data_IF_700746727807
#
_entry.id   IF_700746727807
#
_cell.length_a   1.000
_cell.length_b   1.000
_cell.length_c   1.000
_cell.angle_alpha   90.00
_cell.angle_beta   90.00
_cell.angle_gamma   90.00
#
_symmetry.space_group_name_H-M   'P 1'
#
loop_
_entity.id
_entity.type
_entity.pdbx_description
1 polymer ?
#
# COMPACT_ATOMS: atom_id res chain seq x y z
N UNK A 1 -2.23 19.82 -11.66
CA UNK A 1 -2.17 18.25 -10.45
C UNK A 1 -0.69 17.85 -9.97
N UNK A 2 -0.40 18.15 -8.92
CA UNK A 2 0.96 17.09 -8.48
C UNK A 2 0.45 15.99 -8.55
N UNK A 3 1.53 15.23 -8.98
CA UNK A 3 1.66 13.92 -8.97
C UNK A 3 1.38 13.12 -7.53
N UNK A 4 1.58 13.91 -6.44
CA UNK A 4 1.20 14.05 -5.02
C UNK A 4 -0.03 13.58 -4.62
N UNK A 5 -0.64 14.95 -5.36
CA UNK A 5 -2.14 15.50 -5.73
C UNK A 5 -3.19 14.00 -5.78
N UNK A 6 -2.90 13.25 -6.72
CA UNK A 6 -3.00 12.20 -7.47
C UNK A 6 -2.71 10.79 -6.85
N UNK A 7 -1.58 10.52 -6.42
CA UNK A 7 -1.56 8.92 -5.72
C UNK A 7 -0.86 9.14 -4.36
N UNK A 8 -0.94 10.17 -3.60
CA UNK A 8 -1.26 10.04 -2.07
C UNK A 8 -2.82 9.52 -1.77
N UNK A 9 -4.24 10.32 -2.16
CA UNK A 9 -5.37 9.44 -1.61
C UNK A 9 -4.88 8.26 -2.08
N UNK A 10 -4.80 7.63 -3.30
CA UNK A 10 -4.87 6.36 -3.84
C UNK A 10 -3.86 5.49 -2.56
N UNK A 11 -3.01 6.37 -2.06
CA UNK A 11 -2.31 5.21 -0.97
C UNK A 11 -2.89 4.91 0.02
N UNK A 12 -3.22 6.18 0.38
CA UNK A 12 -4.24 6.09 1.62
C UNK A 12 -5.25 5.36 2.02
N UNK A 13 -6.19 4.73 0.80
CA UNK A 13 -6.86 4.48 0.74
C UNK A 13 -6.73 2.73 0.51
N UNK A 14 -5.99 2.60 0.01
CA UNK A 14 -4.74 1.17 -0.37
C UNK A 14 -4.59 -0.15 0.91
N UNK A 15 -4.34 1.12 1.36
CA UNK A 15 -3.39 0.65 2.89
C UNK A 15 -4.63 0.51 3.79
N UNK A 16 -5.68 1.70 4.05
CA UNK A 16 -6.74 1.25 4.95
C UNK A 16 -7.86 0.51 4.36
N UNK A 17 -8.21 -0.01 2.87
CA UNK A 17 -9.00 -0.97 2.52
C UNK A 17 -8.14 -2.88 2.58
N UNK A 18 -6.99 -2.23 2.66
CA UNK A 18 -6.06 -3.78 2.42
C UNK A 18 -5.74 -3.86 3.57
N UNK A 19 -6.19 -3.56 4.82
CA UNK A 19 -5.42 -3.99 6.52
C UNK A 19 -5.49 -5.85 6.36
N UNK A 20 -4.02 -6.34 6.08
CA UNK A 20 -4.35 -7.75 6.38
C UNK A 20 -4.71 -8.11 7.83
N UNK A 21 -5.22 -9.31 7.71
CA UNK A 21 -5.48 -10.04 8.87
C UNK A 21 -5.08 -11.72 8.97
N UNK A 22 -4.73 -12.03 7.89
CA UNK A 22 -3.85 -13.25 7.53
C UNK A 22 -2.92 -13.07 6.03
N UNK A 23 -2.22 -14.20 6.00
CA UNK A 23 -1.40 -14.44 5.10
C UNK A 23 -1.85 -16.16 4.58
N UNK A 24 -2.32 -16.46 3.23
CA UNK A 24 -2.55 -17.43 2.61
C UNK A 24 -0.93 -18.31 2.15
N UNK A 25 -0.78 -19.47 2.26
CA UNK A 25 0.99 -19.39 1.64
C UNK A 25 0.27 -20.99 1.08
N UNK A 26 0.74 -20.76 -0.53
CA UNK A 26 0.60 -21.93 -1.75
C UNK A 26 1.70 -22.55 -1.58
N UNK A 27 2.68 -23.60 -0.95
CA UNK A 27 3.79 -23.95 -1.29
C UNK A 27 4.19 -24.91 -2.66
N UNK A 28 2.66 -25.09 -2.87
CA UNK A 28 2.69 -25.71 -4.58
C UNK A 28 3.55 -25.11 -5.21
N UNK A 29 3.00 -23.33 -5.66
CA UNK A 29 2.98 -22.33 -6.62
C UNK A 29 4.31 -21.54 -5.78
N UNK A 30 4.53 -21.23 -4.77
CA UNK A 30 5.63 -20.40 -4.09
C UNK A 30 5.08 -18.80 -3.88
N UNK A 31 3.63 -19.08 -3.61
CA UNK A 31 3.03 -18.14 -3.75
C UNK A 31 2.29 -17.31 -2.61
N UNK A 32 2.13 -16.38 -2.48
CA UNK A 32 1.46 -15.58 -1.03
C UNK A 32 0.48 -15.08 -1.07
N UNK A 33 -0.44 -15.12 -0.70
CA UNK A 33 -1.41 -13.91 -0.70
C UNK A 33 -1.88 -13.39 0.59
N UNK A 34 -1.94 -11.98 0.87
CA UNK A 34 -2.53 -11.40 2.18
C UNK A 34 -4.44 -11.04 2.11
N UNK A 35 -4.81 -11.68 3.44
CA UNK A 35 -6.41 -11.62 3.35
C UNK A 35 -6.74 -10.41 3.93
N UNK A 36 -7.60 -9.40 3.27
CA UNK A 36 -7.95 -8.44 4.35
C UNK A 36 -9.15 -8.63 5.08
N UNK A 37 -9.26 -7.80 5.97
CA UNK A 37 -10.45 -7.75 6.63
C UNK A 37 -12.02 -7.77 5.89
N UNK A 38 -11.87 -7.47 5.04
CA UNK A 38 -13.62 -7.81 4.12
C UNK A 38 -13.59 -9.26 2.93
N UNK A 39 -12.57 -9.88 3.40
CA UNK A 39 -12.31 -10.96 2.75
C UNK A 39 -11.57 -11.07 1.20
N UNK A 40 -11.03 -10.24 0.99
CA UNK A 40 -10.49 -9.41 -0.49
C UNK A 40 -9.03 -10.56 -0.41
N UNK A 41 -8.64 -10.99 -0.92
CA UNK A 41 -7.40 -11.82 -1.45
C UNK A 41 -6.09 -10.36 -2.06
N UNK A 42 -5.33 -10.38 -2.03
CA UNK A 42 -3.78 -9.75 -2.78
C UNK A 42 -2.46 -10.17 -2.51
N UNK A 43 -1.94 -9.91 -3.63
CA UNK A 43 -0.44 -9.56 -3.36
C UNK A 43 -0.01 -9.01 -2.23
N UNK A 44 0.73 -9.02 -1.24
CA UNK A 44 1.40 -8.52 -0.20
C UNK A 44 2.36 -7.35 -0.80
N UNK A 45 2.86 -7.59 -1.83
CA UNK A 45 3.96 -6.46 -2.45
C UNK A 45 3.28 -5.39 -2.94
N UNK A 46 1.89 -5.29 -3.48
CA UNK A 46 0.87 -4.14 -3.73
C UNK A 46 1.06 -3.37 -2.30
N UNK A 47 0.70 -3.88 -0.92
CA UNK A 47 0.84 -3.16 -0.06
C UNK A 47 2.33 -2.68 0.43
N UNK A 48 3.01 -3.09 0.02
CA UNK A 48 4.39 -2.90 0.32
C UNK A 48 4.93 -2.11 -0.69
N UNK A 49 4.08 -2.42 -2.06
CA UNK A 49 4.21 -0.90 -2.59
C UNK A 49 3.41 0.82 -2.64
N UNK A 50 2.32 0.14 -2.01
CA UNK A 50 1.44 1.77 -1.04
C UNK A 50 2.31 2.16 0.16
N UNK A 51 2.48 1.39 1.04
CA UNK A 51 3.53 2.23 1.92
C UNK A 51 4.79 2.76 1.34
N UNK A 52 5.68 1.91 0.47
CA UNK A 52 6.70 2.89 0.02
C UNK A 52 6.27 3.98 -0.37
N UNK A 53 5.45 4.24 -1.17
CA UNK A 53 5.07 5.18 -1.78
C UNK A 53 4.40 6.36 -1.04
N UNK A 54 3.60 5.77 -0.07
CA UNK A 54 3.17 6.89 1.50
C UNK A 54 4.39 7.38 1.56
N UNK A 55 5.61 6.54 2.38
CA UNK A 55 6.27 7.35 2.32
C UNK A 55 7.42 8.33 1.89
N UNK A 56 7.38 8.16 0.48
CA UNK A 56 8.15 9.27 -0.39
C UNK A 56 7.07 9.98 -0.36
N UNK A 57 5.92 10.09 -0.81
CA UNK A 57 5.06 11.30 -0.56
C UNK A 57 5.23 12.08 0.77
N UNK A 58 4.80 11.48 1.50
CA UNK A 58 4.85 12.48 2.54
C UNK A 58 6.36 12.73 2.97
N UNK A 59 7.36 12.62 2.97
CA UNK A 59 8.65 13.27 2.93
C UNK A 59 9.23 13.84 2.12
N UNK A 60 8.44 14.12 0.73
CA UNK A 60 8.24 15.21 0.00
C UNK A 60 7.59 15.90 0.30
N UNK A 61 6.61 16.36 0.41
CA UNK A 61 5.96 17.03 1.26
C UNK A 61 6.24 18.19 2.28
N UNK A 62 7.16 17.21 3.36
CA UNK A 62 7.53 17.75 4.39
C UNK A 62 9.00 18.40 3.57
N UNK A 63 9.37 17.87 2.73
CA UNK A 63 10.60 19.33 2.55
C UNK A 63 10.33 20.28 1.63
N UNK A 64 9.16 20.38 1.05
CA UNK A 64 8.57 21.67 0.44
C UNK A 64 8.41 22.60 1.52
N UNK A 65 7.62 22.21 2.66
CA UNK A 65 7.08 22.89 3.42
C UNK A 65 8.11 23.65 4.63
N UNK A 66 9.39 23.27 4.51
CA UNK A 66 10.74 23.61 5.00
C UNK A 66 11.66 24.68 4.33
N UNK A 67 11.15 25.08 3.31
CA UNK A 67 11.57 26.10 1.93
C UNK A 67 11.09 26.95 2.34
#
# INVERSE_FOLDING_TARGET
MSRTEEYLPWAEIFIQARRVVAVRIDTERGEYAALSETGSSFFIERLEQAQALLQVLQAAEQRIEKV
#
